data_IF_895824385587
#
_entry.id   IF_895824385587
#
_cell.length_a   1.000
_cell.length_b   1.000
_cell.length_c   1.000
_cell.angle_alpha   90.00
_cell.angle_beta   90.00
_cell.angle_gamma   90.00
#
_symmetry.space_group_name_H-M   'P 1'
#
loop_
_entity.id
_entity.type
_entity.pdbx_description
1 polymer ?
#
# COMPACT_ATOMS: atom_id res chain seq x y z
N UNK A 1 4.83 -47.91 -31.52
CA UNK A 1 4.10 -46.15 -31.63
C UNK A 1 2.92 -46.07 -31.02
N UNK A 2 2.22 -46.53 -30.29
CA UNK A 2 1.12 -45.69 -29.31
C UNK A 2 1.76 -45.04 -28.71
N UNK A 3 2.75 -45.08 -27.56
CA UNK A 3 3.43 -43.96 -26.87
C UNK A 3 3.87 -42.71 -26.82
N UNK A 4 3.88 -42.53 -28.09
CA UNK A 4 4.73 -41.15 -28.67
C UNK A 4 3.12 -40.40 -28.13
N UNK A 5 1.94 -40.77 -29.04
CA UNK A 5 0.77 -40.26 -29.33
C UNK A 5 0.57 -39.64 -27.30
N UNK A 6 0.67 -41.02 -26.27
CA UNK A 6 -0.20 -41.18 -25.17
C UNK A 6 0.72 -39.53 -24.90
N UNK A 7 2.12 -39.51 -24.24
CA UNK A 7 2.88 -38.80 -24.22
C UNK A 7 2.67 -37.11 -24.42
N UNK A 8 2.56 -36.66 -25.85
CA UNK A 8 1.66 -35.42 -26.38
C UNK A 8 0.71 -35.67 -26.00
N UNK A 9 -0.65 -36.20 -25.52
CA UNK A 9 -1.55 -35.81 -24.73
C UNK A 9 -1.13 -35.68 -23.70
N UNK A 10 -0.85 -36.09 -22.93
CA UNK A 10 -0.09 -35.55 -21.67
C UNK A 10 0.37 -34.45 -21.41
N UNK A 11 1.23 -33.99 -22.27
CA UNK A 11 1.97 -32.74 -22.64
C UNK A 11 0.78 -31.47 -22.53
N UNK A 12 -0.01 -31.79 -23.63
CA UNK A 12 -1.31 -30.91 -23.84
C UNK A 12 -2.11 -30.51 -22.67
N UNK A 13 -2.72 -32.19 -21.71
CA UNK A 13 -3.19 -31.47 -20.29
C UNK A 13 -2.36 -31.05 -19.76
N UNK A 14 -1.14 -31.11 -19.48
CA UNK A 14 -0.54 -30.44 -18.65
C UNK A 14 -0.09 -29.18 -18.63
N UNK A 15 -0.02 -28.78 -19.72
CA UNK A 15 0.22 -27.38 -20.10
C UNK A 15 -1.69 -26.55 -20.23
N UNK A 16 -2.63 -27.50 -20.77
CA UNK A 16 -3.98 -26.34 -20.69
C UNK A 16 -4.34 -26.68 -18.55
N UNK A 17 -3.53 -27.72 -17.93
CA UNK A 17 -3.94 -27.68 -16.75
C UNK A 17 -3.27 -26.37 -15.97
N UNK A 18 -2.07 -26.20 -16.51
CA UNK A 18 -1.12 -24.93 -16.47
C UNK A 18 -1.86 -23.80 -16.51
N UNK A 19 -2.67 -23.29 -17.60
CA UNK A 19 -3.32 -22.51 -17.89
C UNK A 19 -4.56 -22.19 -17.38
N UNK A 20 -5.34 -23.01 -16.96
CA UNK A 20 -6.40 -23.03 -16.10
C UNK A 20 -5.87 -22.99 -14.54
N UNK A 21 -5.25 -22.78 -13.93
CA UNK A 21 -4.27 -22.96 -12.72
C UNK A 21 -4.06 -21.61 -12.75
N UNK A 22 -3.38 -21.07 -13.63
CA UNK A 22 -2.92 -19.23 -12.90
C UNK A 22 -4.25 -18.36 -13.99
N UNK A 23 -4.97 -18.78 -14.74
CA UNK A 23 -6.35 -18.42 -14.57
C UNK A 23 -7.50 -18.57 -13.80
N UNK A 24 -7.23 -19.48 -12.75
CA UNK A 24 -8.35 -19.32 -11.53
C UNK A 24 -7.55 -18.66 -10.28
N UNK A 25 -5.93 -19.02 -9.98
CA UNK A 25 -5.81 -17.88 -9.54
C UNK A 25 -5.55 -16.48 -9.27
N UNK A 26 -5.68 -16.07 -10.98
CA UNK A 26 -5.45 -14.68 -11.07
C UNK A 26 -7.23 -14.07 -10.78
N UNK A 27 -8.13 -15.21 -11.22
CA UNK A 27 -9.46 -14.26 -10.37
C UNK A 27 -9.31 -14.30 -9.08
N UNK A 28 -8.80 -15.10 -8.26
CA UNK A 28 -8.79 -15.34 -6.98
C UNK A 28 -8.33 -13.64 -6.55
N UNK A 29 -6.86 -13.45 -6.96
CA UNK A 29 -6.13 -11.98 -6.71
C UNK A 29 -6.97 -11.16 -6.78
N UNK A 30 -7.49 -10.80 -8.70
CA UNK A 30 -8.53 -9.69 -8.48
C UNK A 30 -9.17 -9.12 -7.51
N UNK A 31 -10.02 -10.65 -7.06
CA UNK A 31 -11.77 -10.55 -6.27
C UNK A 31 -11.10 -9.96 -4.54
N UNK A 32 -9.74 -10.63 -4.29
CA UNK A 32 -9.05 -10.30 -3.14
C UNK A 32 -8.31 -8.45 -3.05
N UNK A 33 -7.90 -8.32 -4.38
CA UNK A 33 -7.16 -6.89 -4.64
C UNK A 33 -8.25 -6.67 -5.90
N UNK A 34 -9.19 -5.75 -5.12
CA UNK A 34 -10.33 -4.84 -6.31
C UNK A 34 -9.74 -3.94 -6.30
N UNK A 35 -9.79 -3.08 -7.65
CA UNK A 35 -9.67 -1.68 -7.81
C UNK A 35 -11.21 -0.88 -7.34
N UNK A 36 -10.84 -0.73 -6.12
CA UNK A 36 -12.00 0.37 -5.78
C UNK A 36 -11.76 2.05 -5.71
N UNK A 37 -12.57 3.32 -5.55
CA UNK A 37 -12.20 4.55 -5.24
C UNK A 37 -11.42 4.67 -6.69
N UNK A 38 -11.40 4.48 -7.46
CA UNK A 38 -10.09 4.32 -8.90
C UNK A 38 -10.16 5.95 -9.15
N UNK A 39 -11.16 6.42 -9.06
CA UNK A 39 -11.84 7.75 -9.79
C UNK A 39 -10.74 8.90 -8.62
N UNK A 40 -10.51 8.78 -7.71
CA UNK A 40 -9.80 9.94 -6.06
C UNK A 40 -8.12 9.08 -6.44
N UNK A 41 -8.11 7.78 -6.23
CA UNK A 41 -6.99 7.31 -6.33
C UNK A 41 -5.86 7.79 -7.94
N UNK A 42 -6.93 7.62 -8.81
CA UNK A 42 -6.08 8.19 -10.12
C UNK A 42 -5.53 9.80 -10.07
N UNK A 43 -6.60 10.42 -9.61
CA UNK A 43 -6.80 11.83 -8.86
C UNK A 43 -5.58 12.15 -8.36
N UNK A 44 -5.42 11.42 -7.06
CA UNK A 44 -4.25 12.00 -6.06
C UNK A 44 -2.82 11.64 -6.02
N UNK A 45 -3.21 10.57 -6.74
CA UNK A 45 -1.50 9.64 -7.38
C UNK A 45 -1.01 10.69 -8.18
N UNK A 46 -1.88 11.04 -9.16
CA UNK A 46 -1.25 12.24 -10.20
C UNK A 46 -0.40 13.34 -9.42
N UNK A 47 -1.85 14.17 -8.66
CA UNK A 47 -1.76 15.04 -8.53
C UNK A 47 -0.16 15.19 -7.18
N UNK A 48 -0.34 14.22 -6.33
CA UNK A 48 0.85 14.02 -5.22
C UNK A 48 2.12 13.51 -5.70
N UNK A 49 2.20 12.98 -6.61
CA UNK A 49 3.40 12.01 -7.24
C UNK A 49 3.51 10.54 -6.79
N UNK A 50 2.51 9.88 -6.09
CA UNK A 50 2.58 8.57 -5.10
C UNK A 50 1.71 7.47 -6.52
N UNK A 51 2.87 6.40 -6.33
CA UNK A 51 2.53 4.78 -7.11
C UNK A 51 0.87 5.15 -6.80
N UNK A 52 0.43 4.39 -8.08
CA UNK A 52 -1.19 4.09 -8.06
C UNK A 52 -0.77 2.50 -7.27
N UNK A 53 -0.19 1.40 -7.85
CA UNK A 53 0.00 0.28 -7.15
C UNK A 53 0.40 0.85 -4.91
N UNK A 54 0.93 1.23 -4.54
CA UNK A 54 1.45 1.94 -3.71
C UNK A 54 -0.22 2.46 -2.51
N UNK A 55 -0.42 3.69 -3.75
CA UNK A 55 -1.84 3.85 -2.88
C UNK A 55 -3.08 2.99 -2.47
N UNK A 56 -3.28 1.81 -3.81
CA UNK A 56 -4.34 0.81 -3.43
C UNK A 56 -3.61 -0.50 -2.52
N UNK A 57 -2.56 -0.75 -2.53
CA UNK A 57 -1.61 -1.17 -1.84
C UNK A 57 -1.89 -0.61 0.35
N UNK A 58 -1.92 0.77 0.26
CA UNK A 58 -2.14 1.40 1.59
C UNK A 58 -3.16 1.03 2.14
N UNK A 59 -4.51 1.75 1.10
CA UNK A 59 -6.17 1.19 1.41
C UNK A 59 -6.34 0.01 1.94
N UNK A 60 -5.87 -1.37 0.67
CA UNK A 60 -5.86 -2.53 1.13
C UNK A 60 -5.45 -3.04 2.60
N UNK A 61 -4.48 -2.57 3.02
CA UNK A 61 -3.44 -3.01 4.25
C UNK A 61 -4.33 -2.03 5.69
N UNK A 62 -4.70 -0.66 5.52
CA UNK A 62 -5.33 -0.26 6.39
C UNK A 62 -6.68 -0.25 7.03
N UNK A 63 -7.86 -0.69 5.64
CA UNK A 63 -8.96 -1.18 6.10
C UNK A 63 -9.38 -1.65 5.19
N UNK A 64 -9.14 -2.37 4.37
CA UNK A 64 -9.36 -3.27 2.97
C UNK A 64 -10.37 -2.40 2.57
N UNK A 65 -10.49 -1.16 2.15
CA UNK A 65 -11.46 -0.49 1.36
C UNK A 65 -12.67 -0.18 2.32
N UNK A 66 -12.92 -0.57 3.81
CA UNK A 66 -13.40 0.01 4.42
C UNK A 66 -13.80 1.55 4.87
N UNK A 67 -14.85 2.45 4.24
CA UNK A 67 -14.41 3.96 4.42
C UNK A 67 -15.06 4.39 5.81
N UNK A 68 -15.64 3.07 6.66
CA UNK A 68 -16.13 3.70 8.20
C UNK A 68 -15.32 2.88 8.74
N UNK A 69 -14.47 2.22 8.50
CA UNK A 69 -13.38 2.12 9.22
C UNK A 69 -12.47 2.69 10.61
N UNK A 70 -13.09 1.97 11.95
CA UNK A 70 -11.72 2.91 13.67
C UNK A 70 -11.38 1.93 13.87
N UNK A 71 -9.64 2.50 13.86
CA UNK A 71 -9.37 1.69 14.52
C UNK A 71 -9.25 2.01 15.84
N UNK A 72 -8.63 1.01 17.03
CA UNK A 72 -8.80 0.85 18.65
C UNK A 72 -8.15 2.44 19.08
N UNK A 73 -7.20 2.90 18.19
CA UNK A 73 -6.52 4.25 18.40
C UNK A 73 -6.99 5.72 17.85
N UNK A 74 -8.05 4.81 17.43
CA UNK A 74 -8.62 6.44 16.25
C UNK A 74 -8.34 6.90 15.26
N UNK A 75 -7.72 5.94 14.50
CA UNK A 75 -7.34 6.23 13.03
C UNK A 75 -8.94 5.98 11.96
N UNK A 76 -9.14 6.51 11.62
CA UNK A 76 -10.57 6.68 10.47
C UNK A 76 -9.87 6.90 9.00
N UNK A 77 -11.34 5.87 8.48
CA UNK A 77 -11.42 5.55 6.83
C UNK A 77 -10.77 4.67 6.19
N UNK A 78 -10.76 4.75 4.93
CA UNK A 78 -10.06 4.43 3.85
C UNK A 78 -8.32 3.60 4.08
N UNK A 79 -7.51 5.31 4.22
CA UNK A 79 -6.15 5.42 4.80
C UNK A 79 -5.69 5.32 6.22
N UNK A 80 -7.13 5.21 6.87
CA UNK A 80 -6.54 4.84 8.13
C UNK A 80 -5.74 6.12 8.67
N UNK A 81 -6.55 7.67 8.47
CA UNK A 81 -5.65 8.66 9.34
C UNK A 81 -6.01 8.82 10.66
N UNK A 82 -4.91 9.80 11.35
CA UNK A 82 -5.24 9.71 12.36
C UNK A 82 -6.05 11.54 12.70
N UNK A 83 -7.06 11.78 13.22
CA UNK A 83 -7.57 13.27 13.60
C UNK A 83 -6.10 14.56 13.49
N UNK A 84 -5.63 14.16 14.36
CA UNK A 84 -4.89 15.14 14.89
C UNK A 84 -3.60 15.23 13.52
N UNK A 85 -3.24 13.99 12.95
CA UNK A 85 -2.65 14.12 11.56
C UNK A 85 -3.15 15.17 10.29
N UNK A 86 -4.56 14.51 10.39
CA UNK A 86 -5.51 15.42 9.38
C UNK A 86 -5.77 16.43 9.72
N UNK A 87 -5.95 17.25 11.16
CA UNK A 87 -5.69 18.54 11.61
C UNK A 87 -4.63 19.23 11.09
N UNK A 88 -3.61 18.57 11.11
CA UNK A 88 -2.09 18.91 10.97
C UNK A 88 -2.06 19.37 9.08
N UNK A 89 -2.88 18.63 8.46
CA UNK A 89 -2.41 18.78 6.73
C UNK A 89 -3.47 20.00 6.37
N UNK A 90 -4.85 19.98 7.16
CA UNK A 90 -5.61 20.97 6.58
C UNK A 90 -5.25 22.30 6.97
N UNK A 91 -5.00 22.62 8.33
CA UNK A 91 -4.45 24.06 8.76
C UNK A 91 -2.82 24.06 8.31
N UNK A 92 -2.08 23.63 8.07
CA UNK A 92 -0.83 23.93 8.18
C UNK A 92 -0.36 23.72 6.78
N UNK A 93 -0.58 22.66 5.85
CA UNK A 93 -0.36 22.59 4.68
C UNK A 93 -1.03 23.09 4.00
N UNK A 94 -2.54 22.45 3.73
CA UNK A 94 -2.92 23.01 2.73
C UNK A 94 -4.14 24.46 3.11
N UNK A 95 -4.25 24.96 3.96
CA UNK A 95 -4.84 26.14 4.66
C UNK A 95 -6.44 25.79 4.80
N UNK A 96 -6.92 24.68 4.55
CA UNK A 96 -8.25 24.58 4.57
C UNK A 96 -8.82 24.47 6.32
N UNK A 97 -10.03 24.57 6.21
CA UNK A 97 -10.78 24.22 7.57
C UNK A 97 -11.93 23.29 7.50
N UNK A 98 -11.41 22.17 7.62
CA UNK A 98 -12.22 20.46 7.44
C UNK A 98 -12.66 20.21 9.04
N UNK A 99 -13.67 19.87 9.36
CA UNK A 99 -14.07 18.93 10.25
C UNK A 99 -13.07 18.02 9.86
N UNK A 100 -13.07 16.73 11.12
CA UNK A 100 -12.37 15.45 11.40
C UNK A 100 -13.72 13.96 11.30
N UNK A 101 -14.93 14.47 11.10
CA UNK A 101 -15.71 13.67 10.29
C UNK A 101 -15.59 13.66 8.84
N UNK A 102 -15.07 14.03 8.31
CA UNK A 102 -14.58 14.63 6.87
C UNK A 102 -14.04 13.16 6.42
N UNK A 103 -13.06 12.54 7.78
CA UNK A 103 -12.77 11.48 7.21
C UNK A 103 -13.08 9.95 7.10
N UNK A 104 -14.51 10.31 7.33
CA UNK A 104 -15.53 9.27 6.55
C UNK A 104 -15.46 9.50 4.81
N UNK A 105 -15.72 10.50 4.21
CA UNK A 105 -15.62 10.38 3.36
C UNK A 105 -14.75 10.14 2.26
N UNK A 106 -14.93 9.21 1.47
CA UNK A 106 -14.02 8.59 0.73
C UNK A 106 -12.82 9.79 0.00
N UNK A 107 -13.28 10.73 -0.82
CA UNK A 107 -12.13 11.41 -1.57
C UNK A 107 -11.83 12.32 -0.49
N UNK A 108 -12.20 12.40 0.51
CA UNK A 108 -11.32 13.54 1.50
C UNK A 108 -10.19 12.81 2.10
N UNK A 109 -10.78 11.27 2.75
CA UNK A 109 -9.66 10.47 3.01
C UNK A 109 -8.68 9.91 2.57
N UNK A 110 -8.31 9.61 0.85
CA UNK A 110 -7.55 9.08 0.00
C UNK A 110 -6.72 10.71 -0.38
N UNK A 111 -7.81 11.96 -0.35
CA UNK A 111 -6.65 13.16 -0.94
C UNK A 111 -5.75 13.26 0.29
N UNK A 112 -6.10 13.20 1.25
CA UNK A 112 -5.31 13.86 2.61
C UNK A 112 -3.77 12.55 2.93
N UNK A 113 -4.56 11.11 2.83
CA UNK A 113 -3.85 10.08 2.97
C UNK A 113 -2.27 9.81 2.39
N UNK A 114 -3.01 10.34 0.36
CA UNK A 114 -2.17 10.40 -0.58
C UNK A 114 -1.28 11.49 -0.37
N UNK A 115 -1.62 12.54 0.34
CA UNK A 115 -0.68 13.70 0.64
C UNK A 115 -0.08 13.43 1.51
N UNK A 116 -0.22 12.72 2.94
CA UNK A 116 0.67 12.43 3.74
C UNK A 116 1.68 11.36 2.95
N UNK A 117 1.15 10.97 2.55
CA UNK A 117 2.49 9.79 1.62
C UNK A 117 3.68 10.96 0.79
N UNK A 118 2.96 11.76 0.63
CA UNK A 118 3.72 12.45 -0.95
C UNK A 118 4.82 13.39 0.34
N UNK A 119 4.11 14.25 1.20
CA UNK A 119 4.91 14.67 2.35
C UNK A 119 6.12 14.28 3.04
N UNK A 120 5.60 12.81 3.47
CA UNK A 120 6.91 11.89 4.08
C UNK A 120 7.85 11.99 3.13
N UNK A 121 7.08 11.34 2.10
CA UNK A 121 8.27 10.93 0.80
C UNK A 121 9.44 12.29 0.42
N UNK A 122 9.11 13.43 1.13
CA UNK A 122 9.70 14.74 0.77
C UNK A 122 11.33 14.27 2.10
N UNK A 123 10.83 13.67 2.69
CA UNK A 123 12.22 13.49 4.19
C UNK A 123 13.03 12.21 3.76
N UNK A 124 12.22 10.96 2.95
CA UNK A 124 13.05 10.36 2.80
C UNK A 124 13.00 9.30 1.04
N UNK A 125 14.14 8.82 0.49
CA UNK A 125 14.35 8.45 -1.02
C UNK A 125 13.22 7.29 -1.22
N UNK A 126 13.71 6.36 0.37
CA UNK A 126 13.08 5.07 0.02
C UNK A 126 11.66 5.23 0.92
N UNK A 127 10.90 4.08 -0.53
CA UNK A 127 9.33 4.16 0.22
C UNK A 127 9.13 2.89 1.48
N UNK A 128 9.86 2.45 1.73
CA UNK A 128 9.97 1.30 2.66
C UNK A 128 10.01 2.86 4.35
N UNK A 129 10.94 3.72 4.28
CA UNK A 129 10.72 4.28 5.25
C UNK A 129 9.79 5.29 5.01
N UNK A 130 9.12 5.30 4.11
CA UNK A 130 7.92 6.73 3.82
C UNK A 130 6.84 5.68 4.58
N UNK A 131 6.74 4.05 4.51
CA UNK A 131 5.36 3.48 5.10
C UNK A 131 5.41 3.45 6.66
N UNK A 132 7.21 3.35 7.05
CA UNK A 132 7.64 3.20 8.54
C UNK A 132 7.43 4.06 9.15
N UNK A 133 7.62 5.52 8.54
CA UNK A 133 7.13 6.48 8.90
C UNK A 133 5.55 6.52 8.98
N UNK A 134 4.98 6.68 8.42
CA UNK A 134 3.41 6.88 7.84
C UNK A 134 2.71 5.77 9.19
N UNK A 135 3.06 4.40 9.44
CA UNK A 135 2.22 3.49 10.40
C UNK A 135 3.21 3.96 12.04
N UNK A 136 4.33 3.88 12.15
CA UNK A 136 5.33 4.67 13.07
C UNK A 136 5.49 5.70 14.02
N UNK A 137 5.54 6.50 12.97
CA UNK A 137 5.81 8.20 12.95
C UNK A 137 7.40 8.49 12.12
N UNK A 138 7.22 9.49 11.93
CA UNK A 138 8.70 10.39 11.25
C UNK A 138 9.51 10.08 12.24
N UNK A 139 9.28 10.71 13.28
CA UNK A 139 10.08 10.78 14.64
C UNK A 139 11.01 9.18 14.84
N UNK A 140 10.54 8.19 15.05
CA UNK A 140 10.97 6.63 15.08
C UNK A 140 11.69 6.91 14.00
N UNK A 141 11.49 6.57 12.79
CA UNK A 141 11.96 6.59 11.70
C UNK A 141 13.17 6.81 11.60
N UNK A 142 13.29 8.36 11.89
CA UNK A 142 14.81 9.71 11.98
C UNK A 142 15.16 9.11 12.85
N UNK A 143 14.99 8.30 14.01
CA UNK A 143 16.09 7.86 15.18
C UNK A 143 16.60 6.52 14.85
N UNK A 144 15.45 5.41 14.06
CA UNK A 144 16.02 4.34 13.51
C UNK A 144 17.15 4.32 12.67
N UNK A 145 16.86 5.26 11.50
CA UNK A 145 18.18 5.66 10.18
C UNK A 145 19.67 6.14 11.33
N UNK A 146 19.69 6.49 12.24
CA UNK A 146 20.83 6.95 12.81
C UNK A 146 21.25 5.61 13.32
N UNK A 147 21.18 4.58 13.80
CA UNK A 147 21.84 3.57 14.60
C UNK A 147 21.66 2.33 13.45
N UNK A 148 23.39 2.12 13.32
CA UNK A 148 23.71 0.92 12.61
C UNK A 148 22.97 -0.64 12.50
N UNK A 149 22.20 -0.81 13.71
CA UNK A 149 21.70 -1.76 14.10
C UNK A 149 20.30 -1.44 13.18
N UNK A 150 19.55 -0.42 12.72
CA UNK A 150 18.15 -0.58 11.97
C UNK A 150 18.42 0.19 10.11
N UNK A 151 20.02 0.49 10.35
CA UNK A 151 20.05 1.47 8.72
C UNK A 151 21.46 0.99 8.45
N UNK A 152 21.94 0.87 7.89
CA UNK A 152 23.67 0.38 7.18
C UNK A 152 23.82 1.47 6.64
N UNK A 153 23.00 2.78 5.98
CA UNK A 153 23.64 3.50 5.34
C UNK A 153 23.00 5.03 5.62
N UNK A 154 22.15 4.79 6.90
CA UNK A 154 21.68 6.27 7.18
C UNK A 154 20.55 6.69 6.84
N UNK A 155 20.18 6.22 5.39
CA UNK A 155 19.13 6.04 4.80
C UNK A 155 17.71 5.50 3.90
N UNK A 156 18.37 3.90 4.54
CA UNK A 156 17.05 2.81 4.07
C UNK A 156 17.08 1.79 5.76
N UNK A 157 15.97 1.51 5.94
CA UNK A 157 15.73 0.62 7.00
C UNK A 157 15.89 -0.79 6.42
N UNK A 158 16.58 -1.31 7.30
CA UNK A 158 17.02 -2.96 7.38
C UNK A 158 15.34 -3.00 7.73
N UNK A 159 14.62 -3.51 7.17
CA UNK A 159 13.03 -4.21 7.11
C UNK A 159 12.75 -4.87 8.31
N UNK A 160 13.47 -5.93 7.90
CA UNK A 160 13.68 -7.02 9.24
C UNK A 160 13.81 -6.63 10.47
N UNK A 161 14.60 -6.14 10.77
CA UNK A 161 15.19 -5.03 11.97
C UNK A 161 14.37 -3.77 12.82
N UNK A 162 13.53 -3.31 11.95
CA UNK A 162 12.50 -2.44 11.98
C UNK A 162 11.83 -2.41 14.00
N UNK A 163 11.99 -1.90 15.01
CA UNK A 163 11.71 -2.11 16.37
C UNK A 163 10.70 -2.51 16.67
N UNK A 164 9.58 -1.75 16.01
CA UNK A 164 8.10 -2.06 16.29
C UNK A 164 7.73 -2.95 15.54
N UNK A 165 7.47 -3.95 15.92
CA UNK A 165 6.73 -5.37 15.10
C UNK A 165 5.93 -5.01 14.62
N UNK A 166 5.07 -3.94 14.78
CA UNK A 166 3.68 -3.45 13.80
C UNK A 166 3.87 -3.12 12.99
N UNK A 167 4.57 -2.09 13.20
CA UNK A 167 5.15 -1.16 11.23
C UNK A 167 6.10 -1.78 10.62
N UNK A 168 7.26 -3.01 11.24
CA UNK A 168 7.62 -3.74 10.31
C UNK A 168 6.58 -4.92 9.66
N UNK A 169 5.81 -5.33 10.65
CA UNK A 169 4.38 -6.42 9.72
C UNK A 169 3.87 -5.31 8.45
N UNK A 170 3.77 -4.08 8.49
CA UNK A 170 2.75 -3.26 8.25
C UNK A 170 3.39 -3.12 6.52
N UNK A 171 5.03 -2.25 7.04
CA UNK A 171 6.13 -2.34 5.29
C UNK A 171 5.73 -3.38 5.19
N UNK A 172 5.99 -4.86 5.34
CA UNK A 172 5.80 -6.14 4.53
C UNK A 172 4.51 -6.44 3.63
N UNK A 173 3.44 -6.61 4.77
CA UNK A 173 2.24 -6.46 4.13
C UNK A 173 1.95 -5.01 2.75
N UNK A 174 2.42 -3.84 2.92
CA UNK A 174 2.19 -2.75 2.19
C UNK A 174 2.77 -3.33 0.56
N UNK A 175 4.02 -3.77 1.01
CA UNK A 175 4.97 -4.21 -0.28
C UNK A 175 4.74 -5.41 -0.86
N UNK A 176 3.69 -6.25 -0.29
CA UNK A 176 3.51 -7.35 -0.82
C UNK A 176 2.13 -7.00 -2.04
N UNK A 177 1.36 -6.40 -1.02
CA UNK A 177 0.18 -5.92 -1.95
C UNK A 177 0.71 -5.20 -3.04
N UNK A 178 1.64 -4.34 -2.97
CA UNK A 178 1.56 -3.31 -3.88
C UNK A 178 2.59 -3.83 -5.14
N UNK A 179 2.96 -5.33 -4.94
CA UNK A 179 3.83 -6.31 -6.07
C UNK A 179 2.74 -6.97 -6.69
N UNK A 180 1.46 -6.84 -5.68
CA UNK A 180 0.38 -7.88 -5.95
C UNK A 180 -0.89 -7.04 -7.57
N UNK A 181 -0.05 -5.48 -6.90
CA UNK A 181 -1.88 -4.74 -7.58
C UNK A 181 -0.61 -4.04 -8.86
N UNK A 182 0.61 -4.35 -8.65
CA UNK A 182 1.79 -3.78 -10.06
C UNK A 182 1.23 -5.01 -10.89
N UNK A 183 1.71 -6.05 -10.87
CA UNK A 183 1.11 -7.26 -11.45
C UNK A 183 0.26 -7.49 -11.76
N UNK A 184 -1.18 -7.33 -11.30
CA UNK A 184 -2.74 -7.58 -11.39
C UNK A 184 -2.94 -6.84 -12.73
N UNK A 185 -2.43 -5.26 -12.44
CA UNK A 185 -3.10 -4.25 -13.24
C UNK A 185 -2.16 -3.03 -13.58
N UNK A 186 -0.94 -3.19 -13.71
CA UNK A 186 -0.22 -1.73 -14.09
C UNK A 186 1.40 -1.87 -14.73
N UNK A 187 1.69 -3.62 -14.61
CA UNK A 187 2.27 -3.96 -15.61
C UNK A 187 2.07 -4.35 -16.75
N UNK A 188 2.62 -3.27 -17.94
CA UNK A 188 2.07 -3.24 -19.38
C UNK A 188 3.32 -5.19 -19.41
N UNK A 189 2.42 -5.50 -20.29
CA UNK A 189 2.63 -7.00 -20.68
C UNK A 189 3.82 -6.80 -21.83
#
# INVERSE_FOLDING_TARGET
MPYGKIVIILLVISIAFGFLFDWGCNLIDKKTHPLRYTEFIEKYSEKYKVPKALVYAVIKTESDFESNAVSPVGAIGLMQLMPSTFEDITKNFLSENLETGMLYDPETNIKYGVFYLSWLKTFYDDWNCVLAAYNGGLGNVNNWLKDEEYSEDGKTLIIDKIPFKETRNYVKKVNKAEEKYEKLYFTED
#
